data_IF_046144597241
#
_entry.id   IF_046144597241
#
_cell.length_a   1.000
_cell.length_b   1.000
_cell.length_c   1.000
_cell.angle_alpha   90.00
_cell.angle_beta   90.00
_cell.angle_gamma   90.00
#
_symmetry.space_group_name_H-M   'P 1'
#
loop_
_entity.id
_entity.type
_entity.pdbx_description
1 polymer ?
#
# COMPACT_ATOMS: atom_id res chain seq x y z
N UNK A 1 23.94 18.22 -12.01
CA UNK A 1 22.80 18.27 -12.05
C UNK A 1 21.69 17.96 -11.10
N UNK A 2 20.59 18.29 -10.89
CA UNK A 2 19.88 18.29 -9.93
C UNK A 2 19.23 16.78 -9.53
N UNK A 3 19.20 16.20 -8.62
CA UNK A 3 18.17 15.26 -8.24
C UNK A 3 16.71 15.37 -8.32
N UNK A 4 16.05 14.70 -8.93
CA UNK A 4 14.40 15.19 -8.77
C UNK A 4 13.95 15.08 -6.86
N UNK A 5 13.34 15.75 -6.90
CA UNK A 5 12.58 15.88 -5.69
C UNK A 5 12.16 14.92 -5.33
N UNK A 6 12.60 14.09 -4.64
CA UNK A 6 11.62 12.55 -4.54
C UNK A 6 10.75 12.84 -2.95
N UNK A 7 9.80 11.57 -2.98
CA UNK A 7 9.19 12.06 -1.56
C UNK A 7 9.98 10.73 -1.09
N UNK A 8 9.55 10.84 0.42
CA UNK A 8 10.69 10.25 1.53
C UNK A 8 9.60 8.56 1.11
N UNK A 9 10.96 7.55 1.36
CA UNK A 9 10.42 6.19 1.20
C UNK A 9 9.83 5.66 2.50
N UNK A 10 8.96 5.15 3.04
CA UNK A 10 8.80 4.40 4.25
C UNK A 10 8.85 2.95 4.33
N UNK A 11 9.84 2.70 5.22
CA UNK A 11 10.25 1.43 5.20
C UNK A 11 9.16 0.54 5.42
N UNK A 12 9.24 -0.39 5.03
CA UNK A 12 7.81 -1.55 5.11
C UNK A 12 8.13 -2.23 6.35
N UNK A 13 7.03 -1.70 7.59
CA UNK A 13 7.16 -2.63 8.37
C UNK A 13 6.77 -4.41 8.34
N UNK A 14 6.93 -4.62 9.56
CA UNK A 14 7.16 -6.30 9.43
C UNK A 14 5.59 -7.09 9.50
N UNK A 15 4.37 -6.05 10.09
CA UNK A 15 3.48 -6.43 10.39
C UNK A 15 2.78 -6.11 8.98
N UNK A 16 2.99 -5.30 8.78
CA UNK A 16 2.22 -5.12 7.30
C UNK A 16 2.98 -6.01 6.44
N UNK A 17 4.23 -6.41 6.05
CA UNK A 17 4.54 -7.60 5.14
C UNK A 17 4.08 -8.65 5.54
N UNK A 18 4.10 -8.72 6.91
CA UNK A 18 3.20 -10.11 7.22
C UNK A 18 1.66 -10.32 6.63
N UNK A 19 0.93 -9.47 6.53
CA UNK A 19 -0.65 -9.16 6.38
C UNK A 19 -0.44 -9.30 5.01
N UNK A 20 -0.06 -8.76 4.48
CA UNK A 20 0.22 -8.89 2.61
C UNK A 20 0.68 -10.63 2.19
N UNK A 21 1.70 -11.14 3.38
CA UNK A 21 2.29 -12.47 3.00
C UNK A 21 1.25 -13.70 3.17
N UNK A 22 0.37 -12.89 4.24
CA UNK A 22 -0.50 -14.19 5.15
C UNK A 22 -1.46 -13.99 3.76
N UNK A 23 -1.68 -12.96 3.29
CA UNK A 23 -3.15 -13.18 2.63
C UNK A 23 -2.47 -13.75 0.78
N UNK A 24 -1.34 -13.59 0.60
CA UNK A 24 -0.51 -13.35 -0.61
C UNK A 24 -0.76 -12.65 -1.83
N UNK A 25 -0.75 -11.87 -1.10
CA UNK A 25 -0.66 -10.35 -2.05
C UNK A 25 0.65 -9.48 -1.61
N UNK A 26 1.71 -10.15 -1.52
CA UNK A 26 2.91 -9.45 -1.32
C UNK A 26 3.22 -9.00 -3.12
N UNK A 27 3.15 -10.01 -3.70
CA UNK A 27 3.44 -9.73 -5.06
C UNK A 27 2.46 -8.70 -5.88
N UNK A 28 1.25 -8.67 -5.16
CA UNK A 28 0.32 -7.81 -6.06
C UNK A 28 0.65 -6.52 -5.15
N UNK A 29 1.11 -6.28 -4.14
CA UNK A 29 1.52 -5.20 -3.50
C UNK A 29 2.48 -4.94 -4.38
N UNK A 30 3.46 -5.13 -4.72
CA UNK A 30 4.47 -5.08 -5.25
C UNK A 30 4.46 -4.61 -6.55
N UNK A 31 3.66 -4.62 -7.55
CA UNK A 31 3.15 -4.38 -8.68
C UNK A 31 2.50 -2.59 -8.98
N UNK A 32 2.35 -2.59 -7.58
CA UNK A 32 1.28 -1.08 -8.05
C UNK A 32 2.28 -0.45 -7.56
N UNK A 33 2.13 1.08 -8.34
CA UNK A 33 3.43 1.90 -8.38
C UNK A 33 3.86 2.80 -7.12
N UNK A 34 4.93 2.32 -7.13
CA UNK A 34 5.82 2.96 -6.17
C UNK A 34 5.44 3.69 -5.28
N UNK A 35 4.54 5.11 -5.85
CA UNK A 35 3.85 6.28 -4.68
C UNK A 35 2.55 5.44 -3.85
N UNK A 36 2.05 4.87 -4.90
CA UNK A 36 0.70 3.79 -3.72
C UNK A 36 1.54 2.86 -3.22
N UNK A 37 2.46 2.11 -2.95
CA UNK A 37 2.72 1.32 -2.17
C UNK A 37 3.62 2.52 -1.52
N UNK A 38 4.20 3.49 -1.00
CA UNK A 38 4.43 4.40 -0.08
C UNK A 38 3.19 4.99 0.56
N UNK A 39 2.61 5.21 -0.32
CA UNK A 39 1.60 5.82 0.48
C UNK A 39 0.30 4.81 1.31
N UNK A 40 0.30 3.39 1.19
CA UNK A 40 -0.65 2.72 1.53
C UNK A 40 0.51 2.55 3.00
N UNK A 41 1.46 2.18 3.25
CA UNK A 41 2.67 2.35 4.40
C UNK A 41 2.54 3.71 5.25
N UNK A 42 2.46 4.82 4.72
CA UNK A 42 2.14 5.57 5.39
C UNK A 42 0.87 5.86 5.87
N UNK A 43 -0.03 5.52 6.06
CA UNK A 43 -1.70 6.08 5.65
C UNK A 43 -2.00 4.90 7.36
N UNK A 44 -1.16 3.81 6.86
CA UNK A 44 -1.69 2.90 7.82
C UNK A 44 -1.04 2.97 9.15
N UNK A 45 0.85 3.36 8.81
CA UNK A 45 1.63 3.45 9.79
C UNK A 45 1.45 4.06 10.99
N UNK A 46 0.36 5.68 10.08
CA UNK A 46 0.51 6.98 10.42
C UNK A 46 -0.57 6.84 11.94
N UNK A 47 -1.15 5.90 11.93
CA UNK A 47 -2.23 5.62 12.80
C UNK A 47 -1.71 4.63 14.22
N UNK A 48 -2.20 5.21 15.28
CA UNK A 48 -1.84 5.45 16.70
C UNK A 48 -2.46 3.77 17.08
N UNK A 49 -3.63 3.91 17.09
CA UNK A 49 -4.91 2.50 17.39
C UNK A 49 -4.73 1.60 16.57
N UNK A 50 -4.23 0.70 17.23
CA UNK A 50 -4.61 -0.68 17.04
C UNK A 50 -5.49 -0.83 15.70
N UNK A 51 -6.94 -0.36 16.37
CA UNK A 51 -8.10 -1.09 15.85
C UNK A 51 -8.30 -0.72 14.44
N UNK A 52 -7.59 1.07 14.74
CA UNK A 52 -7.55 1.82 13.19
C UNK A 52 -6.44 1.21 11.90
N UNK A 53 -5.94 0.75 12.70
CA UNK A 53 -4.52 0.37 11.87
C UNK A 53 -5.13 -1.33 11.21
N UNK A 54 -5.69 -2.01 11.90
CA UNK A 54 -6.00 -3.45 11.32
C UNK A 54 -6.88 -2.42 10.44
N UNK A 55 -8.03 -1.95 10.50
CA UNK A 55 -8.77 -1.77 9.37
C UNK A 55 -8.69 -1.08 8.28
N UNK A 56 -7.72 -0.37 8.15
CA UNK A 56 -6.45 0.12 7.18
C UNK A 56 -5.89 -1.09 6.42
N UNK A 57 -5.39 -1.55 7.01
CA UNK A 57 -4.46 -3.01 6.58
C UNK A 57 -5.84 -4.14 5.75
N UNK A 58 -6.69 -3.86 6.41
CA UNK A 58 -7.71 -4.89 5.62
C UNK A 58 -8.15 -3.69 4.75
N UNK A 59 -8.22 -2.49 4.39
CA UNK A 59 -8.62 -1.98 3.21
C UNK A 59 -7.88 -1.96 2.04
N UNK A 60 -6.24 -2.22 2.69
CA UNK A 60 -5.21 -2.22 1.60
C UNK A 60 -5.45 -3.35 0.81
N UNK A 61 -5.69 -4.67 1.91
CA UNK A 61 -5.82 -6.18 1.51
C UNK A 61 -6.70 -5.96 0.24
N UNK A 62 -7.72 -5.64 0.74
CA UNK A 62 -9.56 -6.33 -0.05
C UNK A 62 -9.14 -5.21 -1.49
N UNK A 63 -8.82 -3.81 -1.28
CA UNK A 63 -8.46 -2.73 -2.49
C UNK A 63 -6.94 -3.43 -3.51
N UNK A 64 -5.75 -4.39 -2.85
CA UNK A 64 -5.38 -5.23 -3.93
C UNK A 64 -6.04 -6.35 -4.39
N UNK A 65 -6.74 -6.95 -3.83
CA UNK A 65 -7.30 -8.08 -4.31
C UNK A 65 -8.46 -8.03 -5.49
N UNK A 66 -8.87 -6.77 -5.27
CA UNK A 66 -10.03 -6.05 -6.29
C UNK A 66 -9.07 -5.80 -7.53
N UNK A 67 -7.94 -5.38 -7.17
CA UNK A 67 -7.05 -4.81 -8.67
C UNK A 67 -7.32 -3.66 -8.90
N UNK A 68 -8.71 -3.12 -9.27
CA UNK A 68 -8.84 -1.96 -9.66
C UNK A 68 -9.28 -0.73 -9.05
N UNK A 69 -9.16 -0.87 -7.56
CA UNK A 69 -9.26 0.19 -6.47
C UNK A 69 -8.16 0.21 -5.88
N UNK A 70 -8.17 2.11 -5.55
CA UNK A 70 -7.25 2.79 -4.98
C UNK A 70 -7.32 3.44 -3.60
N UNK A 71 -7.46 4.02 -2.43
CA UNK A 71 -8.00 4.40 -1.56
C UNK A 71 -9.34 4.82 -1.80
N UNK A 72 -9.64 3.81 -2.16
CA UNK A 72 -11.94 3.75 -2.71
C UNK A 72 -12.04 4.47 -3.85
N UNK A 73 -11.01 4.57 -4.36
CA UNK A 73 -11.52 5.52 -6.10
C UNK A 73 -11.02 4.16 -7.04
N UNK A 74 -11.39 4.83 -7.93
CA UNK A 74 -10.95 3.45 -8.92
C UNK A 74 -9.91 3.84 -9.63
N UNK A 75 -9.27 2.88 -9.73
CA UNK A 75 -7.69 3.18 -10.58
C UNK A 75 -7.77 1.72 -11.03
N UNK A 76 -7.14 1.81 -12.79
CA UNK A 76 -7.12 0.92 -13.52
C UNK A 76 -5.91 0.82 -14.32
N UNK A 77 -5.09 0.41 -13.67
CA UNK A 77 -3.95 -0.35 -14.78
C UNK A 77 -3.81 -0.20 -16.24
N UNK A 78 -2.74 0.91 -16.89
CA UNK A 78 -2.71 0.81 -17.71
C UNK A 78 -1.83 -0.19 -18.32
N UNK A 79 -1.81 -0.42 -19.49
CA UNK A 79 -1.17 -1.27 -20.30
C UNK A 79 -0.99 -1.02 -21.52
N UNK A 80 0.23 -1.27 -21.66
CA UNK A 80 0.81 -0.95 -22.93
C UNK A 80 -0.27 -1.38 -24.29
#
# INVERSE_FOLDING_TARGET
MKAPVRRPRYPMPAYIKQALEDSKLYETYKVRPPYQQNDYIAWINREVQEQTKQKRIKQMLMELKKGDVYMKMDWKIKKK
#
